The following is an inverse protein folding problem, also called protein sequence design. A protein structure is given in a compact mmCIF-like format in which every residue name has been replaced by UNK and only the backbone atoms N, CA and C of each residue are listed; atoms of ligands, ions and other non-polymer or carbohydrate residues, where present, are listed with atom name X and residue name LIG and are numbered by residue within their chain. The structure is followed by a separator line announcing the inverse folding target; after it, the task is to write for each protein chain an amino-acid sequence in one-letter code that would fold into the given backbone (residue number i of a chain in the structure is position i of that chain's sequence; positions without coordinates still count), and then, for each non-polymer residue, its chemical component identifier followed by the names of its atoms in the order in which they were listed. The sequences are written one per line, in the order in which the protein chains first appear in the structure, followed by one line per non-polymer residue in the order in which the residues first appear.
data_IF_564269181337
#
_entry.id   IF_564269181337
#
_cell.length_a   1.000
_cell.length_b   1.000
_cell.length_c   1.000
_cell.angle_alpha   90.00
_cell.angle_beta   90.00
_cell.angle_gamma   90.00
#
_symmetry.space_group_name_H-M   'P 1'
#
loop_
_entity.id
_entity.type
_entity.pdbx_description
1 polymer ?
#
# COMPACT_ATOMS: atom_id res chain seq x y z
N UNK A 1 8.05 -5.03 7.69
CA UNK A 1 7.13 -5.00 6.53
C UNK A 1 6.32 -6.76 6.40
N UNK A 2 5.28 -6.71 6.36
CA UNK A 2 4.34 -8.00 6.16
C UNK A 2 4.44 -8.33 4.61
N UNK A 3 3.48 -9.49 4.49
CA UNK A 3 3.09 -9.80 3.03
C UNK A 3 2.62 -8.88 2.55
N UNK A 4 1.45 -8.12 3.48
CA UNK A 4 0.70 -7.23 2.05
C UNK A 4 1.84 -5.87 1.98
N UNK A 5 2.53 -5.35 3.24
CA UNK A 5 3.27 -4.30 2.52
C UNK A 5 4.24 -4.27 1.46
N UNK A 6 4.32 -6.00 1.54
CA UNK A 6 5.45 -5.95 0.56
C UNK A 6 4.30 -5.84 -1.31
N UNK A 7 3.51 -6.53 -1.23
CA UNK A 7 2.05 -6.42 -1.75
C UNK A 7 1.66 -4.57 -2.71
N UNK A 8 1.81 -4.00 -1.23
CA UNK A 8 1.40 -2.28 -1.62
C UNK A 8 3.00 -2.16 -2.17
N UNK A 9 3.36 -2.04 -1.93
CA UNK A 9 5.25 -1.63 -2.72
C UNK A 9 5.41 -1.96 -4.03
N UNK A 10 4.46 -3.00 -4.09
CA UNK A 10 4.60 -3.97 -5.34
C UNK A 10 3.90 -3.07 -6.50
N UNK A 11 2.74 -2.74 -5.74
CA UNK A 11 1.98 -2.11 -6.86
C UNK A 11 1.93 -0.72 -6.94
N UNK A 12 2.83 0.27 -5.93
CA UNK A 12 2.93 1.28 -5.44
C UNK A 12 3.94 1.88 -6.75
N UNK A 13 4.82 0.44 -6.78
CA UNK A 13 6.72 0.65 -7.45
C UNK A 13 6.20 0.63 -8.95
N UNK A 14 5.16 -0.10 -9.02
CA UNK A 14 4.85 -0.44 -10.75
C UNK A 14 3.97 0.67 -10.96
N UNK A 15 2.58 1.36 -10.31
CA UNK A 15 2.23 2.67 -11.11
C UNK A 15 1.85 3.52 -9.54
N UNK A 16 2.45 4.45 -8.94
CA UNK A 16 2.19 5.34 -8.10
C UNK A 16 1.04 6.49 -8.58
N UNK A 17 0.65 6.55 -9.28
CA UNK A 17 -0.50 7.26 -9.63
C UNK A 17 -1.60 6.63 -9.09
N UNK A 18 -1.81 5.36 -9.61
CA UNK A 18 -3.48 4.37 -9.08
C UNK A 18 -3.56 4.87 -7.56
N UNK A 19 -4.80 5.13 -7.57
CA UNK A 19 -5.83 5.69 -6.17
C UNK A 19 -5.53 4.17 -4.98
N UNK A 20 -5.56 4.59 -3.96
CA UNK A 20 -5.24 3.43 -2.81
C UNK A 20 -6.08 2.80 -3.18
N UNK A 21 -7.63 3.34 -3.31
CA UNK A 21 -8.47 2.37 -3.40
C UNK A 21 -8.56 1.33 -3.94
N UNK A 22 -7.70 1.50 -4.86
CA UNK A 22 -7.50 0.05 -5.72
C UNK A 22 -6.46 -0.64 -5.60
N UNK A 23 -5.38 0.17 -5.03
CA UNK A 23 -4.30 -0.60 -4.49
C UNK A 23 -4.99 -1.79 -3.04
N UNK A 24 -5.74 -1.60 -2.11
CA UNK A 24 -6.40 -1.83 -1.54
C UNK A 24 -7.55 -2.75 -1.81
N UNK A 25 -8.52 -3.05 -2.89
CA UNK A 25 -8.65 -3.83 -3.58
C UNK A 25 -7.87 -5.03 -4.05
N UNK A 26 -7.16 -4.96 -4.64
CA UNK A 26 -6.00 -6.01 -5.14
C UNK A 26 -5.07 -6.87 -4.00
N UNK A 27 -5.36 -6.27 -2.76
CA UNK A 27 -3.91 -6.59 -1.67
C UNK A 27 -5.15 -6.50 -0.72
N UNK A 28 -6.44 -7.22 -0.54
CA UNK A 28 -7.68 -7.53 -0.03
C UNK A 28 -7.74 -7.09 1.43
N UNK A 29 -7.73 -5.80 1.04
CA UNK A 29 -7.72 -4.53 2.19
C UNK A 29 -8.75 -3.34 1.76
N UNK A 30 -9.45 -3.17 3.02
CA UNK A 30 -10.06 -1.55 2.94
C UNK A 30 -9.19 -0.95 3.02
N UNK A 31 -9.50 0.78 2.13
CA UNK A 31 -8.80 1.89 1.66
C UNK A 31 -8.12 2.38 3.16
N UNK A 32 -8.63 2.56 4.56
CA UNK A 32 -8.35 3.14 5.66
C UNK A 32 -6.81 2.08 6.35
N UNK A 33 -7.06 0.80 6.41
CA UNK A 33 -5.41 0.23 6.91
C UNK A 33 -4.50 0.17 5.73
N UNK A 34 -5.20 0.18 4.31
CA UNK A 34 -4.23 0.20 3.59
C UNK A 34 -3.26 2.02 3.37
N UNK A 35 -4.01 2.65 3.53
CA UNK A 35 -3.16 3.71 3.56
C UNK A 35 -2.28 4.32 4.71
N UNK A 36 -3.00 4.10 6.33
CA UNK A 36 -2.34 3.54 7.68
C UNK A 36 -1.25 2.81 7.40
N UNK A 37 -0.90 1.99 6.35
CA UNK A 37 0.63 0.94 6.04
C UNK A 37 1.05 2.29 5.00
N UNK A 38 0.49 2.22 4.60
CA UNK A 38 1.50 3.24 3.23
C UNK A 38 2.11 4.13 4.22
N UNK A 39 1.31 5.25 4.89
CA UNK A 39 1.97 6.26 5.87
C UNK A 39 3.37 5.57 6.63
N UNK A 40 2.67 4.43 7.17
CA UNK A 40 3.95 3.92 8.24
C UNK A 40 5.14 3.72 7.34
N UNK A 41 4.96 2.78 6.14
CA UNK A 41 6.37 3.05 5.37
C UNK A 41 6.73 4.38 4.86
N UNK A 42 6.41 5.11 4.57
CA UNK A 42 7.04 6.36 4.17
C UNK A 42 7.23 7.12 5.44
N UNK A 43 7.05 7.07 7.05
CA UNK A 43 6.99 7.27 8.32
C UNK A 43 8.56 6.29 8.42
N UNK A 44 8.77 5.28 8.32
CA UNK A 44 10.07 4.62 8.41
C UNK A 44 11.42 4.56 7.68
N UNK A 45 10.26 6.14 6.43
CA UNK A 45 11.95 6.25 5.75
C UNK A 45 12.28 5.08 4.68
N UNK A 46 10.97 4.26 3.93
CA UNK A 46 11.23 2.96 3.05
C UNK A 46 10.65 3.77 1.87
#
# INVERSE_FOLDING_TARGET
MDRIDKLILTQLQHNAAQPVADIARKVGLSVTPCWRRIQRMEESGL
#
